data_IF_509949983998
#
_entry.id   IF_509949983998
#
_cell.length_a   1.000
_cell.length_b   1.000
_cell.length_c   1.000
_cell.angle_alpha   90.00
_cell.angle_beta   90.00
_cell.angle_gamma   90.00
#
_symmetry.space_group_name_H-M   'P 1'
#
loop_
_entity.id
_entity.type
_entity.pdbx_description
1 polymer ?
#
# COMPACT_ATOMS: atom_id res chain seq x y z
N UNK A 1 -6.89 -10.36 -9.08
CA UNK A 1 -6.13 -11.14 -10.00
C UNK A 1 -5.11 -12.03 -8.81
N UNK A 2 -4.56 -12.95 -9.80
CA UNK A 2 -3.69 -14.01 -8.88
C UNK A 2 -2.09 -12.78 -8.36
N UNK A 3 -2.14 -11.64 -9.12
CA UNK A 3 -0.84 -10.69 -8.68
C UNK A 3 -1.37 -9.83 -7.77
N UNK A 4 -2.43 -9.68 -6.97
CA UNK A 4 -2.66 -9.27 -6.15
C UNK A 4 -3.41 -10.03 -4.50
N UNK A 5 -2.57 -11.01 -5.17
CA UNK A 5 -2.72 -11.99 -3.79
C UNK A 5 -1.96 -11.37 -2.38
N UNK A 6 -2.90 -11.73 -1.57
CA UNK A 6 -2.32 -11.52 0.13
C UNK A 6 -2.25 -11.82 1.04
N UNK A 7 -1.39 -12.16 1.80
CA UNK A 7 -0.64 -11.13 2.39
C UNK A 7 0.72 -10.56 1.35
N UNK A 8 0.82 -9.14 0.79
CA UNK A 8 1.43 -8.61 -0.10
C UNK A 8 2.99 -8.23 0.46
N UNK A 9 3.83 -8.36 0.29
CA UNK A 9 5.26 -8.12 0.37
C UNK A 9 5.45 -6.57 -0.29
N UNK A 10 6.36 -5.74 0.28
CA UNK A 10 6.73 -4.77 -0.32
C UNK A 10 7.53 -4.91 -1.34
N UNK A 11 8.94 -3.97 -1.25
CA UNK A 11 10.64 -3.79 -1.78
C UNK A 11 11.42 -5.04 -1.00
N UNK A 12 11.66 -5.80 -1.77
CA UNK A 12 12.52 -7.09 -1.50
C UNK A 12 13.63 -6.61 -0.22
N UNK A 13 13.91 -7.14 0.76
CA UNK A 13 14.52 -7.37 2.38
C UNK A 13 13.38 -6.42 3.18
N UNK A 14 12.90 -5.49 2.86
CA UNK A 14 12.14 -4.58 3.96
C UNK A 14 11.37 -5.16 4.90
N UNK A 15 10.55 -6.00 4.80
CA UNK A 15 10.34 -7.03 5.77
C UNK A 15 8.84 -6.15 5.97
N UNK A 16 8.06 -6.28 4.98
CA UNK A 16 7.08 -5.32 5.00
C UNK A 16 5.99 -5.71 4.35
N UNK A 17 4.81 -6.00 4.93
CA UNK A 17 3.96 -6.94 4.66
C UNK A 17 2.73 -6.04 4.59
N UNK A 18 1.46 -6.62 3.58
CA UNK A 18 0.18 -5.62 3.93
C UNK A 18 -1.19 -6.83 3.18
N UNK A 19 -2.36 -6.57 4.07
CA UNK A 19 -3.52 -6.50 3.99
C UNK A 19 -4.33 -5.82 3.51
N UNK A 20 -5.66 -5.77 2.36
CA UNK A 20 -6.11 -5.12 2.09
C UNK A 20 -7.60 -5.31 1.79
N UNK A 21 -8.32 -4.57 2.32
CA UNK A 21 -9.55 -4.81 1.43
C UNK A 21 -10.37 -3.13 1.12
N UNK A 22 -10.23 -2.93 -0.32
CA UNK A 22 -10.41 -1.09 -0.72
C UNK A 22 -10.47 -1.52 -2.43
N UNK A 23 -10.43 -0.36 -2.85
CA UNK A 23 -10.08 0.12 -4.42
C UNK A 23 -9.68 1.32 -4.16
N UNK A 24 -8.65 1.77 -4.87
CA UNK A 24 -7.60 3.22 -4.64
C UNK A 24 -7.26 3.48 -6.07
N UNK A 25 -8.54 4.75 -6.09
CA UNK A 25 -9.06 5.40 -7.43
C UNK A 25 -7.87 6.08 -8.16
N UNK A 26 -6.31 6.61 -7.46
CA UNK A 26 -5.31 7.03 -7.71
C UNK A 26 -4.59 6.24 -8.00
N UNK A 27 -4.60 5.05 -8.02
CA UNK A 27 -3.20 4.05 -7.75
C UNK A 27 -2.14 3.80 -8.75
N UNK A 28 -2.92 4.38 -10.32
CA UNK A 28 -1.87 4.39 -11.10
C UNK A 28 -1.29 5.87 -11.71
N UNK A 29 -1.83 6.81 -11.21
CA UNK A 29 -0.94 8.20 -10.64
C UNK A 29 0.23 8.33 -9.77
N UNK A 30 -0.27 7.55 -8.86
CA UNK A 30 0.32 7.41 -7.72
C UNK A 30 1.88 6.00 -8.00
N UNK A 31 1.47 5.15 -8.53
CA UNK A 31 2.59 4.33 -9.09
C UNK A 31 3.49 5.31 -10.67
N UNK A 32 3.51 5.94 -10.95
CA UNK A 32 3.62 6.56 -12.28
C UNK A 32 4.58 7.63 -11.25
N UNK A 33 4.52 7.92 -10.02
CA UNK A 33 5.66 8.46 -9.35
C UNK A 33 6.13 7.58 -8.64
N UNK A 34 5.84 6.89 -7.99
CA UNK A 34 6.53 6.02 -6.93
C UNK A 34 7.40 5.37 -7.87
N UNK A 35 7.15 4.80 -9.39
CA UNK A 35 8.25 4.29 -10.31
C UNK A 35 9.55 5.28 -10.65
N UNK A 36 9.02 6.82 -11.18
CA UNK A 36 10.24 7.56 -11.01
C UNK A 36 10.66 7.78 -10.00
N UNK A 37 11.05 7.62 -8.94
CA UNK A 37 11.33 7.40 -7.32
C UNK A 37 12.21 5.95 -7.11
N UNK A 38 11.92 5.02 -8.16
CA UNK A 38 12.50 3.83 -8.33
C UNK A 38 12.41 3.17 -7.68
N UNK A 39 10.54 2.82 -7.39
CA UNK A 39 10.19 1.50 -6.96
C UNK A 39 9.97 0.61 -7.71
N UNK A 40 10.02 -0.62 -7.60
CA UNK A 40 10.47 -1.67 -8.64
C UNK A 40 8.67 -2.26 -8.51
N UNK A 41 7.79 -2.26 -9.31
CA UNK A 41 6.24 -2.93 -9.45
C UNK A 41 6.72 -4.91 -9.67
N UNK A 42 6.02 -5.16 -9.02
CA UNK A 42 5.99 -6.39 -9.52
C UNK A 42 4.71 -6.95 -10.36
N UNK A 43 3.46 -6.51 -9.76
CA UNK A 43 1.88 -6.26 -9.99
C UNK A 43 1.97 -4.95 -10.79
N UNK A 44 -0.04 -4.73 -10.99
CA UNK A 44 -0.61 -3.69 -11.38
C UNK A 44 -1.57 -3.40 -10.44
N UNK A 45 -1.61 -4.30 -9.21
CA UNK A 45 -2.58 -3.58 -8.60
C UNK A 45 -2.61 -2.41 -7.31
N UNK A 46 -3.44 -1.91 -7.16
CA UNK A 46 -3.68 -0.62 -6.11
C UNK A 46 -2.87 -1.48 -4.91
N UNK A 47 -3.09 -2.92 -4.45
CA UNK A 47 -2.62 -2.92 -2.94
C UNK A 47 -1.19 -2.48 -2.81
N UNK A 48 -0.14 -3.20 -4.14
CA UNK A 48 1.15 -2.83 -4.18
C UNK A 48 1.44 -1.41 -3.99
N UNK A 49 0.38 -0.31 -4.46
CA UNK A 49 0.66 0.98 -4.61
C UNK A 49 0.55 1.08 -3.01
N UNK A 50 -0.09 0.96 -2.29
CA UNK A 50 -0.36 1.23 -0.85
C UNK A 50 1.05 1.15 -0.38
N UNK A 51 1.56 -0.02 -0.60
CA UNK A 51 2.80 -0.67 0.43
C UNK A 51 4.36 0.08 -0.06
N UNK A 52 4.25 0.26 -1.75
CA UNK A 52 5.22 1.15 -1.88
C UNK A 52 5.19 2.56 -1.14
N UNK A 53 4.35 3.22 -0.73
CA UNK A 53 3.86 4.16 -1.00
C UNK A 53 3.96 4.37 0.57
N UNK A 54 3.71 3.53 1.49
CA UNK A 54 4.28 3.54 3.23
C UNK A 54 5.77 3.06 3.30
N UNK A 55 6.48 2.41 2.33
CA UNK A 55 7.56 2.26 2.25
C UNK A 55 8.31 3.94 1.85
N UNK A 56 7.96 4.75 0.91
CA UNK A 56 8.35 5.79 0.63
C UNK A 56 7.93 7.38 1.81
N UNK A 57 6.97 7.09 2.22
CA UNK A 57 6.29 7.92 3.24
C UNK A 57 6.53 7.70 4.87
N UNK A 58 6.11 6.83 5.06
CA UNK A 58 5.81 6.04 6.26
C UNK A 58 4.35 6.34 6.68
N UNK A 59 3.95 6.48 7.92
CA UNK A 59 2.79 6.92 8.58
C UNK A 59 1.49 7.99 7.30
N UNK A 60 2.50 8.74 6.75
CA UNK A 60 1.89 9.91 6.10
C UNK A 60 1.18 9.25 4.93
N UNK A 61 1.61 7.97 4.43
CA UNK A 61 1.36 7.58 3.20
C UNK A 61 -0.33 7.59 2.77
N UNK A 62 -1.42 7.83 3.69
CA UNK A 62 -2.68 7.67 3.63
C UNK A 62 -3.38 9.18 3.06
N UNK A 63 -2.31 10.24 2.86
CA UNK A 63 -2.46 11.43 2.74
C UNK A 63 -2.68 11.82 1.44
N UNK A 64 -1.82 10.75 0.87
CA UNK A 64 -1.80 10.32 -1.28
C UNK A 64 -3.43 9.99 -1.83
N UNK A 65 -4.05 8.96 -0.65
CA UNK A 65 -4.87 8.08 -1.02
C UNK A 65 -6.01 8.33 -1.75
N UNK A 66 -6.47 8.19 -2.44
CA UNK A 66 -7.98 8.52 -3.13
C UNK A 66 -8.74 7.29 -3.66
N UNK A 67 -9.78 6.49 -2.41
CA UNK A 67 -10.36 5.28 -2.45
C UNK A 67 -10.91 5.07 -1.19
N UNK A 68 -11.24 4.14 -1.17
CA UNK A 68 -12.45 3.29 -0.38
C UNK A 68 -11.64 1.76 0.29
N UNK A 69 -11.16 2.02 1.42
CA UNK A 69 -10.15 1.01 2.10
C UNK A 69 -10.47 0.90 3.32
N UNK A 70 -9.58 -0.71 3.95
CA UNK A 70 -8.87 -0.79 5.24
C UNK A 70 -7.88 -1.66 4.89
N UNK A 71 -6.59 -1.20 5.99
CA UNK A 71 -5.26 -1.51 5.22
C UNK A 71 -4.96 -2.13 6.94
N UNK A 72 -4.17 -3.45 7.34
CA UNK A 72 -3.31 -3.74 7.75
C UNK A 72 -1.73 -3.93 7.57
N UNK A 73 -1.12 -3.58 8.00
CA UNK A 73 0.35 -3.65 7.62
C UNK A 73 1.22 -3.69 8.61
N UNK A 74 1.80 -4.87 8.33
CA UNK A 74 3.21 -4.79 9.36
C UNK A 74 4.55 -4.72 8.97
N UNK A 75 5.10 -3.70 9.84
CA UNK A 75 7.00 -3.60 8.93
C UNK A 75 7.44 -3.94 10.29
N UNK A 76 8.44 -5.19 10.06
CA UNK A 76 9.18 -6.08 10.94
C UNK A 76 10.57 -5.07 11.77
N UNK A 77 11.07 -4.09 10.64
CA UNK A 77 12.03 -3.67 10.84
C UNK A 77 12.07 -2.56 12.37
N UNK A 78 10.32 -1.72 12.00
CA UNK A 78 10.15 -1.21 12.87
C UNK A 78 8.90 -1.84 14.30
N UNK A 79 9.12 -3.20 14.56
CA UNK A 79 8.13 -3.64 15.24
C UNK A 79 6.68 -3.45 15.08
N UNK A 80 6.16 -2.83 13.89
CA UNK A 80 4.96 -1.95 13.49
C UNK A 80 4.00 -2.28 12.62
N UNK A 81 2.85 -2.61 13.95
CA UNK A 81 1.62 -2.69 12.99
C UNK A 81 0.40 -1.25 13.00
N UNK A 82 0.24 -1.13 11.58
CA UNK A 82 -0.11 -0.05 11.08
C UNK A 82 -1.15 -0.36 10.59
N UNK A 83 -2.36 0.22 10.86
CA UNK A 83 -3.76 0.12 10.47
C UNK A 83 -4.51 1.28 10.38
N UNK A 84 -4.73 1.43 8.98
CA UNK A 84 -5.65 2.69 8.27
C UNK A 84 -6.69 2.08 7.49
N UNK A 85 -7.34 3.69 7.82
CA UNK A 85 -8.84 3.01 7.28
C UNK A 85 -9.16 4.40 6.25
N UNK A 86 -10.37 4.18 4.95
CA UNK A 86 -10.81 5.29 4.39
C UNK A 86 -11.34 6.82 5.23
N UNK A 87 -11.08 7.48 4.71
CA UNK A 87 -11.82 9.30 5.12
C UNK A 87 -13.04 9.43 6.50
N UNK A 88 -14.08 7.95 5.89
CA UNK A 88 -15.63 7.98 6.07
C UNK A 88 -15.67 6.91 6.22
N UNK A 89 -15.06 5.84 6.65
CA UNK A 89 -14.95 4.54 6.84
C UNK A 89 -16.21 4.06 5.76
N UNK A 90 -16.16 3.38 4.38
CA UNK A 90 -16.57 2.58 4.04
C UNK A 90 -16.28 1.11 3.87
N UNK A 91 -15.32 0.69 4.00
CA UNK A 91 -14.68 -0.28 3.84
C UNK A 91 -14.63 -0.80 5.46
N UNK A 92 -15.48 -2.01 5.83
CA UNK A 92 -15.45 -2.19 7.64
C UNK A 92 -13.49 -2.34 7.98
#
# INVERSE_FOLDING_TARGET
SRAGNQPMQGCEGRGVWLVFNGEIYNHARLRASLEARGHKYKSRTDSETIIHLYEERGLDFVKDIEGDFAVALWDSERERLVLARDRVGVKP
#
